data_IF_182494201231
#
_entry.id   IF_182494201231
#
_cell.length_a   1.000
_cell.length_b   1.000
_cell.length_c   1.000
_cell.angle_alpha   90.00
_cell.angle_beta   90.00
_cell.angle_gamma   90.00
#
_symmetry.space_group_name_H-M   'P 1'
#
loop_
_entity.id
_entity.type
_entity.pdbx_description
1 polymer ?
#
# COMPACT_ATOMS: atom_id res chain seq x y z
N UNK A 1 51.18 38.14 -1.50
CA UNK A 1 50.65 36.30 -1.17
C UNK A 1 49.90 35.88 -0.35
N UNK A 2 49.27 36.78 0.88
CA UNK A 2 48.31 36.15 1.71
C UNK A 2 47.26 36.16 1.79
N UNK A 3 46.53 36.28 0.55
CA UNK A 3 44.73 36.71 0.39
C UNK A 3 44.64 35.38 -0.10
N UNK A 4 45.61 34.42 -0.86
CA UNK A 4 45.08 33.19 -1.35
C UNK A 4 44.75 31.87 -0.10
N UNK A 5 45.76 32.07 0.84
CA UNK A 5 45.55 31.34 1.61
C UNK A 5 44.15 31.27 2.08
N UNK A 6 43.44 32.37 2.98
CA UNK A 6 42.76 32.95 3.54
C UNK A 6 41.32 32.27 2.31
N UNK A 7 40.97 32.34 1.05
CA UNK A 7 40.35 31.97 0.36
C UNK A 7 39.88 30.46 0.55
N UNK A 8 41.29 29.68 0.46
CA UNK A 8 41.27 28.40 0.33
C UNK A 8 40.75 27.75 1.90
N UNK A 9 40.58 28.23 2.71
CA UNK A 9 40.05 28.23 3.96
C UNK A 9 38.53 28.27 4.20
N UNK A 10 38.30 29.20 3.72
CA UNK A 10 36.80 29.50 3.41
C UNK A 10 35.84 28.97 1.99
N UNK A 11 36.54 28.10 1.38
CA UNK A 11 36.06 27.11 0.50
C UNK A 11 36.02 25.95 1.04
N UNK A 12 36.89 25.29 1.80
CA UNK A 12 37.20 24.00 2.63
C UNK A 12 35.80 24.13 3.57
N UNK A 13 35.72 25.45 4.40
CA UNK A 13 34.43 25.42 5.42
C UNK A 13 33.45 25.27 4.54
N UNK A 14 33.01 25.82 3.66
CA UNK A 14 31.70 25.62 2.82
C UNK A 14 31.45 24.24 2.05
N UNK A 15 32.55 23.55 1.67
CA UNK A 15 32.71 22.73 1.14
C UNK A 15 32.47 21.67 2.31
N UNK A 16 33.18 21.35 3.49
CA UNK A 16 32.66 20.94 4.60
C UNK A 16 31.29 20.95 5.69
N UNK A 17 31.14 22.12 5.14
CA UNK A 17 29.55 22.70 6.08
C UNK A 17 28.17 21.92 4.89
N UNK A 18 28.69 21.69 3.80
CA UNK A 18 27.88 21.11 2.69
C UNK A 18 27.86 19.46 2.50
N UNK A 19 28.63 19.11 2.88
CA UNK A 19 28.99 17.52 2.96
C UNK A 19 28.40 17.04 4.58
N UNK A 20 28.24 18.21 5.58
CA UNK A 20 27.89 18.04 6.91
C UNK A 20 26.13 17.84 7.01
N UNK A 21 25.86 18.75 6.20
CA UNK A 21 24.63 19.03 5.81
C UNK A 21 23.62 17.72 4.69
N UNK A 22 24.16 16.78 4.35
CA UNK A 22 23.59 16.04 3.79
C UNK A 22 23.61 14.36 4.33
N UNK A 23 24.28 14.54 5.57
CA UNK A 23 24.48 13.44 6.94
C UNK A 23 23.46 13.88 8.25
N UNK A 24 22.38 14.36 8.24
CA UNK A 24 21.38 14.31 9.39
C UNK A 24 20.63 13.64 8.17
N UNK A 25 20.52 11.61 9.54
CA UNK A 25 19.49 10.82 9.07
C UNK A 25 18.81 11.44 9.97
N UNK A 26 18.13 12.87 9.07
CA UNK A 26 16.03 12.98 9.53
C UNK A 26 15.18 12.11 9.44
N UNK A 27 14.63 11.75 10.64
CA UNK A 27 13.79 11.25 10.31
C UNK A 27 12.56 11.57 9.77
N UNK A 28 12.37 10.86 8.36
CA UNK A 28 11.38 11.18 7.69
C UNK A 28 9.99 11.69 8.39
N UNK A 29 8.93 12.72 8.80
CA UNK A 29 8.00 12.89 9.16
C UNK A 29 7.43 11.22 8.95
N UNK A 30 6.44 11.15 10.11
CA UNK A 30 5.28 10.36 9.51
C UNK A 30 4.47 10.57 8.40
N UNK A 31 3.99 12.08 8.26
CA UNK A 31 3.32 12.47 6.88
C UNK A 31 4.37 12.24 5.83
N UNK A 32 5.44 11.99 5.34
CA UNK A 32 6.01 11.80 4.03
C UNK A 32 5.72 10.01 3.98
N UNK A 33 5.70 9.34 5.05
CA UNK A 33 5.56 8.14 4.61
C UNK A 33 3.85 7.32 4.15
N UNK A 34 3.30 8.72 4.78
CA UNK A 34 2.02 8.38 4.34
C UNK A 34 0.81 8.81 3.60
N UNK A 35 0.18 7.88 3.18
CA UNK A 35 -0.83 7.86 1.56
C UNK A 35 -2.20 7.28 2.14
N UNK A 36 -2.91 8.07 1.51
CA UNK A 36 -4.66 7.46 1.72
C UNK A 36 -5.44 7.01 0.57
N UNK A 37 -5.92 5.77 0.93
CA UNK A 37 -6.70 5.69 -0.11
C UNK A 37 -8.23 6.46 -0.73
N UNK A 38 -8.73 6.81 -1.12
CA UNK A 38 -9.84 7.29 -2.06
C UNK A 38 -10.65 6.50 -2.63
N UNK A 39 -11.63 5.83 -1.99
CA UNK A 39 -12.58 5.23 -2.99
C UNK A 39 -14.13 6.21 -3.18
N UNK A 40 -14.73 5.64 -4.33
CA UNK A 40 -15.55 6.58 -4.87
C UNK A 40 -16.94 5.95 -4.91
N UNK A 41 -16.89 4.47 -4.27
CA UNK A 41 -17.87 3.56 -4.48
C UNK A 41 -19.05 4.06 -3.15
N UNK A 42 -19.53 5.57 -3.48
CA UNK A 42 -20.87 6.28 -2.64
C UNK A 42 -22.24 6.37 -3.15
N UNK A 43 -23.28 6.19 -2.73
CA UNK A 43 -24.38 6.27 -3.48
C UNK A 43 -24.52 7.96 -3.11
N UNK A 44 -24.25 8.61 -2.64
CA UNK A 44 -23.87 10.12 -2.74
C UNK A 44 -22.75 10.93 -2.40
N UNK A 45 -21.46 10.72 -3.26
CA UNK A 45 -20.15 10.72 -3.06
C UNK A 45 -19.72 12.74 -3.17
N UNK A 46 -19.04 12.98 -1.92
CA UNK A 46 -18.96 14.54 -2.22
C UNK A 46 -18.16 14.57 -3.10
N UNK A 47 -18.29 16.06 -3.90
CA UNK A 47 -17.41 16.98 -4.93
C UNK A 47 -15.76 16.23 -4.80
N UNK A 48 -15.52 15.91 -6.03
CA UNK A 48 -14.11 15.82 -5.74
C UNK A 48 -13.29 17.32 -5.40
N UNK A 49 -12.98 18.01 -5.75
CA UNK A 49 -12.75 19.08 -4.83
C UNK A 49 -13.06 19.17 -3.63
N UNK A 50 -14.18 18.75 -3.02
CA UNK A 50 -14.04 19.19 -1.63
C UNK A 50 -13.17 17.97 -0.55
N UNK A 51 -12.99 16.49 -2.00
CA UNK A 51 -12.18 16.02 -0.83
C UNK A 51 -10.83 15.79 -1.18
N UNK A 52 -10.67 16.90 -2.01
CA UNK A 52 -8.94 17.76 -2.18
C UNK A 52 -8.79 18.46 -1.46
N UNK A 53 -9.41 19.12 -0.88
CA UNK A 53 -9.22 19.82 0.02
C UNK A 53 -9.24 19.37 1.14
N UNK A 54 -10.13 18.35 1.56
CA UNK A 54 -10.14 17.57 2.93
C UNK A 54 -8.77 16.98 2.67
N UNK A 55 -8.06 16.32 2.13
CA UNK A 55 -6.97 15.38 1.86
C UNK A 55 -5.85 16.68 2.12
N UNK A 56 -5.72 18.17 1.67
CA UNK A 56 -4.94 18.90 2.10
C UNK A 56 -5.29 20.16 3.66
N UNK A 57 -6.72 20.05 3.96
CA UNK A 57 -6.50 20.55 5.68
C UNK A 57 -6.20 19.51 6.16
N UNK A 58 -5.74 18.43 6.34
CA UNK A 58 -5.51 17.23 6.98
C UNK A 58 -3.95 17.03 6.68
N UNK A 59 -3.52 17.87 6.02
CA UNK A 59 -1.46 17.37 5.57
C UNK A 59 -1.61 16.34 4.99
N UNK A 60 -2.66 15.59 4.04
CA UNK A 60 -2.13 14.38 3.44
C UNK A 60 -1.51 14.75 2.10
N UNK A 61 -0.39 13.99 1.70
CA UNK A 61 0.50 14.45 0.80
C UNK A 61 0.80 12.82 -0.35
N UNK A 62 -0.07 12.42 0.48
CA UNK A 62 -0.28 11.07 -1.31
C UNK A 62 -1.71 10.53 -1.11
N UNK A 63 -1.70 9.85 -2.18
CA UNK A 63 -3.64 9.64 -2.53
C UNK A 63 -3.46 8.32 -3.58
N UNK A 64 -4.47 7.13 -3.14
CA UNK A 64 -4.06 5.78 -3.98
C UNK A 64 -5.95 5.76 -4.56
N UNK A 65 -6.00 5.91 -6.07
CA UNK A 65 -7.34 5.68 -6.39
C UNK A 65 -7.21 4.43 -6.79
N UNK A 66 -8.80 3.82 -7.15
CA UNK A 66 -9.16 2.69 -7.93
C UNK A 66 -9.90 2.92 -8.93
N UNK A 67 -9.55 3.89 -9.73
CA UNK A 67 -9.88 4.77 -10.95
C UNK A 67 -8.83 5.20 -11.84
N UNK A 68 -9.52 5.88 -12.89
CA UNK A 68 -8.77 7.58 -13.46
C UNK A 68 -9.75 7.75 -13.94
N UNK A 69 -10.89 8.36 -13.02
CA UNK A 69 -11.83 9.33 -13.11
C UNK A 69 -11.34 10.85 -13.26
N UNK A 70 -12.26 11.50 -14.60
CA UNK A 70 -11.37 13.35 -15.04
C UNK A 70 -11.45 14.15 -13.78
N UNK A 71 -12.67 13.75 -12.95
CA UNK A 71 -13.01 15.03 -12.38
C UNK A 71 -12.70 15.22 -11.22
N UNK A 72 -11.89 13.37 -10.55
CA UNK A 72 -11.17 13.85 -9.29
C UNK A 72 -9.97 13.57 -9.89
N UNK A 73 -9.21 13.32 -10.74
CA UNK A 73 -7.70 13.75 -11.29
C UNK A 73 -7.84 15.24 -11.79
N UNK A 74 -8.88 15.80 -11.89
CA UNK A 74 -8.91 17.80 -12.47
C UNK A 74 -8.96 18.32 -10.85
N UNK A 75 -9.15 17.35 -9.75
CA UNK A 75 -9.56 17.99 -8.41
C UNK A 75 -8.72 17.84 -7.72
N UNK A 76 -7.79 16.83 -8.30
CA UNK A 76 -5.90 16.91 -7.54
C UNK A 76 -4.98 18.10 -7.92
N UNK A 77 -5.64 18.38 -9.35
CA UNK A 77 -4.14 19.01 -9.98
C UNK A 77 -4.31 20.53 -9.62
N UNK A 78 -2.53 20.62 -9.55
CA UNK A 78 -2.06 21.68 -8.36
C UNK A 78 -2.35 21.78 -6.96
N UNK A 79 -2.62 20.46 -6.75
CA UNK A 79 -2.89 20.48 -5.08
C UNK A 79 -1.12 20.18 -4.28
N UNK A 80 -0.21 19.51 -5.24
CA UNK A 80 1.28 18.92 -5.05
C UNK A 80 0.53 17.65 -4.46
N UNK A 81 -0.38 17.05 -4.24
CA UNK A 81 -0.56 15.40 -3.58
C UNK A 81 0.14 14.80 -4.48
N UNK A 82 0.60 13.89 -4.31
CA UNK A 82 1.16 12.65 -4.98
C UNK A 82 0.28 11.69 -5.73
N UNK A 83 -0.05 11.00 -6.60
CA UNK A 83 -1.28 10.41 -7.16
C UNK A 83 -0.55 8.93 -7.53
N UNK A 84 -1.41 7.96 -6.57
CA UNK A 84 -1.39 6.49 -7.50
C UNK A 84 -2.13 6.62 -7.98
N UNK A 85 -2.95 6.85 -9.98
CA UNK A 85 -3.80 6.62 -10.22
C UNK A 85 -3.90 4.91 -10.61
N UNK A 86 -5.40 4.68 -11.15
CA UNK A 86 -5.54 2.97 -11.14
C UNK A 86 -6.67 2.50 -12.42
N UNK A 87 -6.13 1.46 -12.87
CA UNK A 87 -6.63 0.79 -13.96
C UNK A 87 -7.53 -0.55 -13.38
N UNK A 88 -8.71 0.04 -13.41
CA UNK A 88 -9.88 -1.74 -12.74
C UNK A 88 -9.86 -3.03 -13.05
N UNK A 89 -9.72 -4.12 -12.54
CA UNK A 89 -9.20 -5.31 -12.98
C UNK A 89 -10.04 -5.53 -14.07
N UNK A 90 -11.62 -5.11 -14.31
CA UNK A 90 -12.23 -5.57 -15.85
C UNK A 90 -11.68 -4.90 -16.65
N UNK A 91 -10.71 -4.22 -16.76
CA UNK A 91 -9.68 -3.81 -18.04
C UNK A 91 -8.44 -4.56 -18.29
N UNK A 92 -8.30 -5.07 -17.47
CA UNK A 92 -7.13 -5.91 -17.30
C UNK A 92 -6.94 -6.72 -18.86
N UNK A 93 -7.72 -7.41 -19.10
CA UNK A 93 -8.23 -8.13 -20.64
C UNK A 93 -7.86 -7.03 -21.80
N UNK A 94 -8.28 -6.11 -21.86
CA UNK A 94 -8.18 -5.44 -22.72
C UNK A 94 -6.49 -4.51 -22.97
N UNK A 95 -6.20 -4.29 -21.77
CA UNK A 95 -5.01 -3.55 -22.10
C UNK A 95 -3.81 -4.36 -22.06
N UNK A 96 -3.94 -5.61 -22.37
CA UNK A 96 -2.82 -6.35 -23.27
C UNK A 96 -2.72 -6.49 -24.28
N UNK A 97 -3.96 -5.56 -24.77
CA UNK A 97 -3.14 -4.88 -26.04
C UNK A 97 -2.53 -3.39 -26.08
N UNK A 98 -1.93 -3.12 -26.69
CA UNK A 98 -0.58 -2.76 -26.70
C UNK A 98 -0.84 -1.15 -27.02
N UNK A 99 -1.58 -0.85 -28.08
CA UNK A 99 -2.02 0.63 -28.51
C UNK A 99 -3.57 0.97 -27.35
N UNK A 100 -4.35 -0.15 -27.43
CA UNK A 100 -4.85 0.54 -25.85
C UNK A 100 -4.40 1.02 -24.76
N UNK A 101 -3.23 0.48 -23.80
CA UNK A 101 -2.59 0.78 -23.04
C UNK A 101 -1.81 2.06 -23.52
N UNK A 102 -1.58 2.19 -24.73
CA UNK A 102 -0.89 3.33 -24.55
C UNK A 102 -1.96 5.05 -25.09
N UNK A 103 -2.96 4.30 -25.48
CA UNK A 103 -4.23 5.10 -25.53
C UNK A 103 -4.77 5.80 -24.17
N UNK A 104 -4.59 4.45 -23.24
CA UNK A 104 -4.54 4.57 -21.58
C UNK A 104 -4.08 5.94 -21.08
N UNK A 105 -2.54 5.86 -21.35
CA UNK A 105 -1.55 6.26 -20.52
C UNK A 105 -1.65 7.96 -21.30
N UNK A 106 -1.76 7.64 -22.95
CA UNK A 106 -2.57 8.99 -23.24
C UNK A 106 -3.38 10.20 -22.44
N UNK A 107 -4.84 9.60 -22.44
CA UNK A 107 -6.06 10.23 -21.82
C UNK A 107 -5.90 9.87 -19.86
N UNK A 108 -5.19 9.98 -19.48
CA UNK A 108 -5.31 9.28 -18.24
C UNK A 108 -3.75 9.68 -17.86
N UNK A 109 -2.92 9.83 -18.07
CA UNK A 109 -1.32 10.08 -17.37
C UNK A 109 -0.92 11.36 -18.49
N UNK A 110 -0.55 11.12 -19.57
CA UNK A 110 -0.31 12.26 -20.08
C UNK A 110 -0.52 13.51 -20.51
N UNK A 111 -2.15 13.22 -20.41
CA UNK A 111 -2.42 14.55 -20.61
C UNK A 111 -2.92 15.54 -18.95
N UNK A 112 -2.50 14.58 -17.96
CA UNK A 112 -2.74 15.40 -16.72
C UNK A 112 -1.25 15.90 -15.99
N UNK A 113 0.27 15.43 -16.93
CA UNK A 113 1.24 15.46 -16.49
C UNK A 113 1.71 16.80 -17.37
N UNK A 114 1.62 17.73 -16.84
CA UNK A 114 2.44 18.87 -17.35
C UNK A 114 2.26 20.30 -15.81
N UNK A 115 2.97 21.62 -16.04
CA UNK A 115 3.10 22.04 -14.93
C UNK A 115 1.76 23.04 -14.55
N UNK A 116 1.84 22.66 -12.50
CA UNK A 116 0.34 23.25 -12.42
C UNK A 116 -0.38 21.48 -12.77
N UNK A 117 -0.32 20.47 -13.43
CA UNK A 117 -1.19 19.35 -13.48
C UNK A 117 -1.62 18.33 -12.31
N UNK A 118 -1.69 16.92 -12.23
CA UNK A 118 -1.62 16.45 -11.42
C UNK A 118 -0.06 15.61 -11.04
N UNK A 119 0.12 15.62 -9.91
CA UNK A 119 1.05 14.52 -9.46
C UNK A 119 1.52 13.34 -9.74
N UNK A 120 1.15 12.66 -10.33
CA UNK A 120 0.92 10.88 -11.00
C UNK A 120 2.58 10.59 -10.55
N UNK A 121 2.71 9.37 -9.36
CA UNK A 121 3.53 8.96 -8.94
C UNK A 121 3.92 7.70 -9.56
N UNK A 122 2.58 6.95 -9.34
CA UNK A 122 2.12 5.89 -10.29
C UNK A 122 0.95 5.29 -10.61
N UNK A 123 0.90 4.36 -11.29
CA UNK A 123 -0.19 3.82 -11.81
C UNK A 123 -0.77 2.27 -11.73
N UNK A 124 -1.71 2.05 -10.97
CA UNK A 124 -1.78 0.93 -10.00
C UNK A 124 -2.50 -0.36 -11.37
N UNK A 125 -2.00 -1.35 -11.97
CA UNK A 125 -2.70 -2.12 -13.29
C UNK A 125 -3.21 -2.76 -12.12
N UNK A 126 -4.23 -2.75 -11.88
CA UNK A 126 -5.58 -3.16 -11.06
C UNK A 126 -5.59 -3.50 -9.60
N UNK A 127 -6.05 -4.64 -8.98
CA UNK A 127 -6.07 -3.70 -7.72
C UNK A 127 -6.38 -5.97 -6.89
N UNK A 128 -5.14 -6.33 -6.59
CA UNK A 128 -5.63 -7.78 -5.87
C UNK A 128 -6.53 -8.52 -6.90
N UNK A 129 -5.24 -8.90 -8.18
CA UNK A 129 -6.06 -9.37 -9.10
C UNK A 129 -5.95 -10.82 -9.09
N UNK A 130 -4.99 -11.28 -7.73
CA UNK A 130 -4.84 -12.76 -7.58
C UNK A 130 -5.74 -13.16 -6.43
N UNK A 131 -7.00 -12.65 -6.08
CA UNK A 131 -7.79 -13.24 -4.58
C UNK A 131 -8.33 -14.22 -5.34
N UNK A 132 -7.91 -15.38 -4.58
CA UNK A 132 -8.57 -16.83 -4.62
C UNK A 132 -10.56 -16.58 -4.96
N UNK A 133 -10.81 -15.83 -5.08
CA UNK A 133 -12.08 -15.37 -4.84
C UNK A 133 -12.51 -15.13 -6.41
N UNK A 134 -11.34 -14.43 -7.26
CA UNK A 134 -11.76 -14.56 -9.24
C UNK A 134 -10.82 -15.90 -9.49
N UNK A 135 -10.88 -17.06 -9.15
CA UNK A 135 -10.38 -18.09 -9.37
C UNK A 135 -9.68 -17.90 -10.90
N UNK A 136 -8.53 -17.51 -11.02
CA UNK A 136 -7.37 -16.95 -11.52
C UNK A 136 -8.00 -16.20 -13.04
N UNK A 137 -8.78 -15.26 -12.84
CA UNK A 137 -9.26 -14.89 -13.62
C UNK A 137 -8.47 -14.07 -14.84
N UNK A 138 -7.54 -13.37 -13.29
CA UNK A 138 -6.71 -12.37 -14.34
C UNK A 138 -5.28 -12.67 -14.21
N UNK A 139 -5.16 -13.61 -14.08
CA UNK A 139 -3.72 -14.51 -13.64
C UNK A 139 -3.27 -14.09 -15.02
N UNK A 140 -3.24 -14.56 -16.40
CA UNK A 140 -2.85 -14.47 -17.64
C UNK A 140 -2.78 -12.93 -17.94
N UNK A 141 -3.67 -12.22 -17.40
CA UNK A 141 -3.68 -10.63 -18.35
C UNK A 141 -2.68 -9.75 -17.62
N UNK A 142 -2.74 -9.89 -16.38
CA UNK A 142 -2.20 -9.15 -14.81
C UNK A 142 -0.82 -8.35 -15.37
N UNK A 143 -0.08 -9.24 -15.83
CA UNK A 143 1.53 -9.26 -16.20
C UNK A 143 1.53 -8.80 -17.41
N UNK A 144 1.38 -8.75 -18.60
CA UNK A 144 0.81 -8.23 -19.77
C UNK A 144 0.82 -7.02 -19.91
N UNK A 145 -0.16 -6.67 -19.11
CA UNK A 145 -1.07 -5.45 -18.94
C UNK A 145 -0.39 -4.63 -18.32
N UNK A 146 0.86 -5.22 -17.27
CA UNK A 146 1.53 -4.28 -16.21
C UNK A 146 2.74 -4.06 -17.00
N UNK A 147 3.10 -4.72 -18.11
CA UNK A 147 4.28 -4.50 -19.01
C UNK A 147 3.87 -3.82 -20.06
N UNK A 148 2.57 -3.57 -20.57
CA UNK A 148 2.45 -2.61 -21.74
C UNK A 148 2.44 -1.00 -21.10
N UNK A 149 1.56 -1.21 -19.86
CA UNK A 149 1.61 0.06 -19.31
C UNK A 149 2.47 0.85 -19.23
N UNK A 150 3.64 -0.25 -18.44
CA UNK A 150 5.22 0.93 -18.15
C UNK A 150 5.83 1.04 -19.90
N UNK A 151 5.97 0.01 -20.30
CA UNK A 151 6.23 0.52 -22.08
C UNK A 151 5.55 1.50 -22.30
N UNK A 152 4.34 1.89 -22.20
CA UNK A 152 3.68 3.25 -22.52
C UNK A 152 3.80 4.37 -22.15
N UNK A 153 4.14 3.79 -20.55
CA UNK A 153 5.08 5.19 -20.49
C UNK A 153 6.51 5.54 -19.94
N UNK A 154 7.20 4.34 -20.80
CA UNK A 154 8.42 5.25 -21.01
C UNK A 154 8.47 5.66 -22.40
N UNK A 155 7.68 5.33 -23.65
CA UNK A 155 7.18 5.68 -24.64
C UNK A 155 6.89 7.37 -24.95
N UNK A 156 5.88 7.45 -23.80
CA UNK A 156 5.32 8.50 -23.23
C UNK A 156 6.82 9.95 -22.68
N UNK A 157 7.94 9.22 -22.63
CA UNK A 157 8.89 9.59 -21.84
C UNK A 157 8.30 10.40 -20.74
N UNK A 158 7.57 9.57 -20.06
CA UNK A 158 7.49 9.70 -18.07
C UNK A 158 7.87 8.35 -17.48
N UNK A 159 8.49 7.30 -18.05
CA UNK A 159 8.79 6.33 -17.46
C UNK A 159 10.00 6.18 -16.52
N UNK A 160 10.68 7.20 -16.52
CA UNK A 160 11.44 7.24 -15.38
C UNK A 160 11.04 8.08 -13.97
N UNK A 161 10.03 9.07 -13.97
CA UNK A 161 9.18 9.69 -13.03
C UNK A 161 7.93 9.20 -12.54
N UNK A 162 7.50 7.99 -13.00
CA UNK A 162 5.96 6.94 -13.26
C UNK A 162 6.07 5.90 -13.46
N UNK A 163 6.21 5.09 -12.63
CA UNK A 163 5.83 3.76 -12.34
C UNK A 163 4.90 3.19 -12.41
N UNK A 164 4.66 2.01 -13.25
CA UNK A 164 3.56 0.84 -12.71
C UNK A 164 3.73 -0.50 -12.08
N UNK A 165 2.62 -0.72 -11.66
CA UNK A 165 3.20 -2.12 -10.76
C UNK A 165 1.45 -2.10 -9.71
N UNK A 166 1.35 -3.21 -9.03
CA UNK A 166 0.38 -4.08 -8.84
C UNK A 166 0.17 -4.03 -7.43
N UNK A 167 -1.13 -3.44 -7.35
CA UNK A 167 -1.78 -3.81 -5.42
C UNK A 167 -1.96 -5.00 -5.48
N UNK A 168 -0.99 -6.13 -4.69
CA UNK A 168 -1.43 -7.68 -4.30
C UNK A 168 -2.19 -7.57 -2.95
N UNK A 169 -3.02 -8.85 -3.10
CA UNK A 169 -3.71 -9.15 -1.77
C UNK A 169 -2.56 -9.90 -0.83
N UNK A 170 -2.35 -10.14 -0.23
CA UNK A 170 -1.64 -10.76 1.15
C UNK A 170 -1.66 -12.18 1.24
N UNK A 171 -2.76 -12.72 -0.05
CA UNK A 171 -2.36 -13.97 -0.27
C UNK A 171 -1.73 -14.57 -0.83
N UNK A 172 -1.42 -13.65 -1.72
CA UNK A 172 -0.20 -14.27 -2.62
C UNK A 172 1.32 -14.84 -2.16
N UNK A 173 1.04 -14.77 -1.10
CA UNK A 173 2.58 -15.44 -0.13
C UNK A 173 1.77 -16.43 1.28
N UNK A 174 2.58 -17.17 1.51
CA UNK A 174 2.31 -18.18 2.19
C UNK A 174 3.75 -18.13 3.24
N UNK A 175 3.14 -18.78 4.75
CA UNK A 175 4.64 -19.96 5.21
C UNK A 175 4.06 -21.58 5.05
N UNK A 176 5.17 -22.51 4.69
CA UNK A 176 4.63 -23.75 5.38
C UNK A 176 3.39 -23.78 6.41
N UNK A 177 2.55 -25.04 6.26
CA UNK A 177 1.38 -24.95 7.51
C UNK A 177 2.33 -25.99 8.66
N UNK A 178 3.46 -26.64 8.57
CA UNK A 178 4.42 -26.96 9.10
C UNK A 178 5.33 -26.06 9.85
N UNK A 179 5.55 -25.03 9.35
CA UNK A 179 6.65 -23.82 9.72
C UNK A 179 6.08 -22.48 9.18
N UNK A 180 4.93 -21.87 10.50
CA UNK A 180 4.27 -21.16 10.58
C UNK A 180 4.91 -19.63 11.18
N UNK A 181 6.12 -19.08 10.12
CA UNK A 181 7.39 -18.24 10.31
C UNK A 181 7.71 -17.61 9.32
N UNK A 182 7.86 -16.55 9.50
CA UNK A 182 8.96 -15.31 8.22
C UNK A 182 9.26 -15.54 7.69
N UNK A 183 10.63 -16.26 8.22
CA UNK A 183 11.53 -16.43 7.58
C UNK A 183 11.41 -17.93 6.65
N UNK A 184 10.25 -18.82 6.68
CA UNK A 184 9.24 -19.80 5.68
C UNK A 184 9.15 -19.25 4.41
N UNK A 185 8.67 -17.62 4.11
CA UNK A 185 7.81 -16.89 3.21
C UNK A 185 8.34 -17.84 1.88
N UNK A 186 7.22 -17.92 0.88
CA UNK A 186 6.93 -18.32 -0.33
C UNK A 186 6.10 -17.80 -0.86
N UNK A 187 6.17 -17.36 -2.26
CA UNK A 187 4.55 -17.39 -3.00
C UNK A 187 3.85 -18.71 -3.20
N UNK A 188 2.33 -18.05 -3.29
CA UNK A 188 1.62 -19.14 -3.60
C UNK A 188 1.86 -20.25 -4.26
N UNK A 189 1.53 -21.38 -4.46
CA UNK A 189 2.65 -22.27 -5.48
C UNK A 189 1.70 -22.50 -6.95
N UNK A 190 0.30 -21.79 -6.94
CA UNK A 190 0.07 -21.68 -7.92
C UNK A 190 -0.17 -20.65 -9.21
N UNK A 191 0.64 -19.65 -8.21
CA UNK A 191 0.71 -18.42 -9.01
C UNK A 191 3.05 -17.89 -8.91
N UNK A 192 3.49 -19.07 -8.24
CA UNK A 192 4.75 -18.61 -7.97
C UNK A 192 5.73 -18.25 -9.01
N UNK A 193 5.46 -18.98 -10.29
CA UNK A 193 6.42 -18.55 -11.25
C UNK A 193 5.59 -17.21 -12.21
N UNK A 194 4.47 -16.67 -11.96
CA UNK A 194 4.08 -15.44 -12.20
C UNK A 194 4.23 -14.60 -11.52
N UNK A 195 4.36 -14.50 -9.83
CA UNK A 195 5.02 -13.88 -9.21
C UNK A 195 6.68 -13.67 -9.41
N UNK A 196 7.33 -14.51 -9.47
CA UNK A 196 8.70 -14.30 -9.92
C UNK A 196 9.06 -13.48 -11.02
N UNK A 197 8.22 -14.08 -11.87
CA UNK A 197 8.29 -12.53 -13.24
C UNK A 197 7.80 -11.10 -13.03
N UNK A 198 6.65 -11.24 -12.10
CA UNK A 198 6.41 -10.15 -11.72
C UNK A 198 7.50 -8.82 -11.06
N UNK A 199 7.93 -9.65 -9.79
CA UNK A 199 8.91 -9.15 -8.78
C UNK A 199 10.52 -8.50 -9.67
N UNK A 200 10.74 -9.66 -10.77
CA UNK A 200 11.67 -9.21 -11.68
C UNK A 200 11.18 -8.13 -12.37
N UNK A 201 9.88 -7.83 -13.04
CA UNK A 201 9.68 -7.15 -14.21
C UNK A 201 9.87 -5.25 -13.18
N UNK A 202 9.22 -5.46 -11.84
CA UNK A 202 9.04 -4.44 -11.01
C UNK A 202 10.53 -3.94 -11.07
N UNK A 203 11.56 -4.73 -10.38
CA UNK A 203 12.98 -4.42 -10.00
C UNK A 203 13.63 -3.70 -11.21
N UNK A 204 13.24 -4.56 -12.13
CA UNK A 204 14.02 -3.97 -13.67
C UNK A 204 13.79 -2.49 -13.75
N UNK A 205 12.53 -2.17 -13.56
CA UNK A 205 12.06 -0.70 -13.93
C UNK A 205 11.98 0.08 -12.60
N UNK A 206 12.65 -0.17 -11.27
CA UNK A 206 12.71 0.22 -10.68
C UNK A 206 11.37 0.44 -9.75
N UNK A 207 10.51 -0.07 -9.85
CA UNK A 207 8.72 0.03 -9.57
C UNK A 207 8.54 -0.45 -7.80
N UNK A 208 7.74 0.04 -7.58
CA UNK A 208 7.46 -0.62 -5.95
C UNK A 208 6.82 -1.63 -6.05
N UNK A 209 7.81 -2.84 -5.31
CA UNK A 209 6.06 -3.87 -5.00
C UNK A 209 4.79 -3.44 -3.99
N UNK A 210 3.71 -3.58 -4.22
CA UNK A 210 2.85 -3.06 -3.87
C UNK A 210 2.26 -3.99 -3.21
N UNK A 211 1.69 -4.06 -1.87
CA UNK A 211 0.71 -4.95 -0.96
C UNK A 211 -0.63 -4.78 -0.37
N UNK A 212 -1.70 -4.97 -0.07
CA UNK A 212 -2.38 -5.00 0.58
C UNK A 212 -1.95 -5.76 2.19
N UNK A 213 -2.38 -5.45 3.33
CA UNK A 213 -2.09 -6.39 4.21
C UNK A 213 -3.28 -5.50 5.36
N UNK A 214 -4.46 -6.37 5.93
CA UNK A 214 -5.32 -6.31 6.96
C UNK A 214 -4.99 -7.41 8.14
N UNK A 215 -4.27 -6.79 9.11
CA UNK A 215 -4.40 -7.17 10.30
C UNK A 215 -5.74 -7.30 10.55
N UNK A 216 -6.71 -6.38 10.50
CA UNK A 216 -8.40 -6.90 10.87
C UNK A 216 -8.64 -8.40 10.22
N UNK A 217 -8.30 -8.37 8.42
CA UNK A 217 -9.00 -10.16 8.76
C UNK A 217 -8.55 -11.07 8.75
N UNK A 218 -7.21 -11.18 9.36
CA UNK A 218 -6.95 -11.80 10.26
C UNK A 218 -7.89 -12.62 11.34
N UNK A 219 -8.09 -11.63 12.03
CA UNK A 219 -9.36 -12.03 13.17
C UNK A 219 -10.91 -11.97 12.72
N UNK A 220 -10.93 -11.58 11.70
CA UNK A 220 -12.19 -12.05 10.97
C UNK A 220 -12.37 -13.58 10.32
N UNK A 221 -11.18 -14.14 9.80
CA UNK A 221 -11.47 -15.28 9.73
C UNK A 221 -11.29 -16.71 10.75
N UNK A 222 -10.68 -15.73 11.80
CA UNK A 222 -9.80 -17.08 12.51
C UNK A 222 -10.62 -16.32 14.18
N UNK A 223 -11.44 -16.86 14.48
CA UNK A 223 -11.86 -16.90 16.05
C UNK A 223 -11.17 -17.11 17.17
N UNK A 224 -10.23 -18.35 16.53
CA UNK A 224 -8.54 -18.09 17.68
C UNK A 224 -7.79 -17.94 17.17
N UNK A 225 -7.48 -16.39 16.52
CA UNK A 225 -6.48 -15.61 16.44
C UNK A 225 -6.61 -14.35 17.49
N UNK A 226 -5.01 -14.58 18.03
CA UNK A 226 -4.79 -13.48 19.18
C UNK A 226 -5.15 -11.96 18.99
N UNK A 227 -6.55 -11.55 19.54
CA UNK A 227 -6.66 -10.30 18.96
C UNK A 227 -5.53 -9.21 19.16
N UNK A 228 -4.68 -8.97 19.87
CA UNK A 228 -3.79 -8.27 20.57
C UNK A 228 -2.72 -8.58 19.57
N UNK A 229 -2.43 -9.53 18.67
CA UNK A 229 -1.50 -9.69 17.73
C UNK A 229 -1.71 -8.83 16.76
N UNK A 230 -3.39 -8.71 15.96
CA UNK A 230 -3.49 -7.77 15.49
C UNK A 230 -3.09 -6.19 15.66
N UNK A 231 -2.39 -5.40 17.06
CA UNK A 231 -2.12 -4.26 16.78
C UNK A 231 -1.16 -4.02 17.43
N UNK A 232 -0.34 -2.86 17.40
CA UNK A 232 1.21 -2.34 17.85
C UNK A 232 1.85 -1.66 19.19
N UNK A 233 0.93 -2.67 19.92
CA UNK A 233 1.16 -1.96 21.36
C UNK A 233 1.65 -3.28 22.17
N UNK A 234 1.77 -4.47 21.51
CA UNK A 234 3.00 -4.89 22.29
C UNK A 234 2.55 -6.11 23.42
N UNK A 235 1.06 -6.16 23.15
CA UNK A 235 0.17 -7.29 24.27
C UNK A 235 0.07 -8.29 23.65
N UNK A 236 0.84 -8.79 22.55
CA UNK A 236 0.77 -10.10 22.44
C UNK A 236 1.68 -10.57 22.48
N UNK A 237 1.70 -12.42 23.03
CA UNK A 237 2.34 -13.52 22.67
C UNK A 237 3.39 -13.62 21.26
N UNK A 238 5.03 -13.26 21.55
CA UNK A 238 5.80 -13.15 20.42
C UNK A 238 5.53 -14.51 19.52
N UNK A 239 5.48 -14.66 18.25
CA UNK A 239 6.28 -15.32 17.68
C UNK A 239 7.57 -15.15 17.70
N UNK A 240 8.37 -16.67 17.37
CA UNK A 240 9.74 -16.13 17.48
C UNK A 240 10.31 -16.86 16.33
N UNK A 241 11.05 -16.25 15.49
CA UNK A 241 11.88 -16.35 13.98
C UNK A 241 13.09 -16.50 14.45
N UNK A 242 14.17 -17.87 14.42
CA UNK A 242 15.24 -17.52 14.28
C UNK A 242 15.76 -16.62 15.61
N UNK A 243 15.34 -16.58 16.68
CA UNK A 243 15.71 -15.35 17.52
C UNK A 243 15.13 -14.24 17.53
N UNK A 244 14.31 -13.64 16.36
CA UNK A 244 13.44 -12.56 16.32
C UNK A 244 12.42 -12.62 16.60
N UNK A 245 11.56 -11.87 17.47
CA UNK A 245 10.92 -11.59 17.69
C UNK A 245 9.23 -10.60 17.34
N UNK A 246 7.94 -10.80 16.76
CA UNK A 246 7.10 -10.54 15.90
C UNK A 246 6.10 -10.89 16.77
N UNK A 247 5.95 -9.46 17.37
CA UNK A 247 4.35 -9.48 18.60
C UNK A 247 3.06 -8.32 17.91
N UNK A 248 3.07 -8.51 16.09
CA UNK A 248 2.05 -7.91 15.88
C UNK A 248 2.09 -8.85 14.17
N UNK A 249 0.97 -9.16 13.57
CA UNK A 249 0.59 -9.84 12.65
C UNK A 249 1.16 -8.84 11.16
N UNK A 250 0.90 -7.49 11.58
CA UNK A 250 1.74 -6.74 9.97
C UNK A 250 3.44 -7.01 10.01
N UNK A 251 3.80 -6.96 10.75
CA UNK A 251 5.28 -7.29 10.90
C UNK A 251 5.59 -8.31 10.27
N UNK A 252 4.94 -9.26 11.02
CA UNK A 252 4.89 -10.77 10.58
C UNK A 252 4.82 -10.82 9.14
N UNK A 253 3.74 -10.35 8.68
CA UNK A 253 3.08 -10.59 6.98
C UNK A 253 4.31 -9.85 6.46
N UNK A 254 4.40 -8.81 6.50
CA UNK A 254 5.99 -7.99 6.11
C UNK A 254 6.85 -8.58 5.65
N UNK A 255 7.63 -9.56 6.48
CA UNK A 255 8.60 -9.86 6.89
C UNK A 255 8.71 -11.55 6.18
N UNK A 256 7.21 -11.95 6.04
CA UNK A 256 6.93 -13.21 5.54
C UNK A 256 6.97 -12.51 4.04
N UNK A 257 6.51 -11.84 3.31
CA UNK A 257 6.50 -11.58 1.58
C UNK A 257 8.11 -11.28 1.11
N UNK A 258 8.87 -10.59 2.32
CA UNK A 258 10.13 -10.09 2.37
C UNK A 258 11.24 -11.36 1.66
N UNK A 259 10.91 -12.61 2.55
CA UNK A 259 11.10 -13.83 2.69
C UNK A 259 10.64 -14.88 1.25
N UNK A 260 9.36 -14.34 0.66
CA UNK A 260 9.53 -14.63 -0.44
C UNK A 260 9.71 -14.14 -1.86
N UNK A 261 10.37 -12.98 -1.66
CA UNK A 261 10.97 -12.19 -2.72
C UNK A 261 12.39 -12.78 -2.49
N UNK A 262 13.73 -13.02 -1.28
CA UNK A 262 14.72 -13.07 -1.17
C UNK A 262 14.52 -14.81 -1.63
N UNK A 263 13.40 -15.73 -1.71
CA UNK A 263 13.66 -17.19 -2.13
C UNK A 263 14.22 -16.82 -3.57
N UNK A 264 13.34 -16.07 -4.32
CA UNK A 264 13.48 -15.99 -5.81
C UNK A 264 14.89 -15.98 -6.19
N UNK A 265 15.64 -14.78 -6.03
CA UNK A 265 17.10 -14.23 -5.77
C UNK A 265 17.96 -15.64 -5.77
N UNK A 266 17.99 -16.33 -4.16
CA UNK A 266 18.38 -17.47 -4.32
C UNK A 266 18.42 -18.04 -5.17
N UNK A 267 17.52 -18.40 -5.47
CA UNK A 267 17.35 -19.82 -7.00
C UNK A 267 18.05 -19.11 -8.63
N UNK A 268 17.93 -18.10 -8.71
CA UNK A 268 18.54 -17.64 -9.26
C UNK A 268 20.16 -17.52 -9.59
N UNK A 269 20.37 -16.92 -8.54
CA UNK A 269 21.91 -17.27 -8.07
C UNK A 269 21.99 -18.86 -8.63
N UNK A 270 21.92 -19.76 -8.42
CA UNK A 270 21.74 -21.18 -8.24
C UNK A 270 21.94 -21.35 -9.60
N UNK A 271 21.01 -21.29 -10.08
CA UNK A 271 20.67 -21.43 -11.96
C UNK A 271 21.71 -20.34 -12.65
N UNK A 272 22.08 -19.77 -12.01
CA UNK A 272 23.34 -18.54 -13.17
C UNK A 272 24.65 -19.23 -12.68
N UNK A 273 25.41 -20.12 -11.99
CA UNK A 273 26.34 -20.77 -11.11
C UNK A 273 26.29 -21.85 -11.00
N UNK A 274 27.02 -22.63 -11.24
CA UNK A 274 27.49 -23.81 -10.86
C UNK A 274 28.93 -23.66 -10.25
N UNK A 275 29.13 -23.13 -9.48
CA UNK A 275 30.98 -23.13 -9.15
C UNK A 275 30.70 -22.45 -7.48
N UNK A 276 30.91 -23.72 -6.93
CA UNK A 276 32.02 -23.22 -5.51
C UNK A 276 31.42 -22.25 -4.75
N UNK A 277 30.65 -22.52 -3.54
CA UNK A 277 30.37 -21.65 -2.38
C UNK A 277 31.70 -22.13 -1.05
N UNK A 278 32.20 -21.73 -0.79
CA UNK A 278 32.90 -21.28 0.49
C UNK A 278 32.45 -20.74 1.57
N UNK A 279 31.79 -21.19 2.90
CA UNK A 279 31.55 -20.42 4.18
C UNK A 279 32.20 -19.37 4.41
N UNK A 280 30.94 -18.18 3.67
CA UNK A 280 31.76 -16.78 4.59
C UNK A 280 30.34 -16.50 5.00
N UNK A 281 30.65 -15.12 6.58
CA UNK A 281 29.50 -14.70 7.31
C UNK A 281 28.42 -14.22 6.72
N UNK A 282 27.45 -13.35 6.99
CA UNK A 282 26.12 -12.61 6.27
C UNK A 282 26.21 -11.02 5.75
N UNK A 283 27.82 -11.08 5.25
CA UNK A 283 27.51 -9.60 5.26
C UNK A 283 28.67 -9.38 4.24
N UNK A 284 28.11 -8.78 3.31
CA UNK A 284 28.71 -8.64 1.55
C UNK A 284 28.39 -9.82 0.84
N UNK A 285 26.95 -9.88 -0.07
CA UNK A 285 26.39 -10.18 -1.16
C UNK A 285 26.66 -9.16 -1.85
N UNK A 286 27.53 -9.06 -3.05
CA UNK A 286 27.45 -8.14 -4.37
C UNK A 286 26.93 -9.28 -4.95
N UNK A 287 25.45 -9.05 -5.13
CA UNK A 287 24.18 -9.91 -6.17
C UNK A 287 22.99 -8.93 -6.08
N UNK A 288 22.77 -8.68 -7.25
CA UNK A 288 21.82 -7.50 -8.07
C UNK A 288 20.94 -7.49 -6.67
N UNK A 289 21.10 -6.30 -6.41
CA UNK A 289 19.96 -5.15 -5.27
C UNK A 289 18.74 -5.26 -5.97
N UNK A 290 18.36 -6.63 -5.44
CA UNK A 290 16.31 -6.03 -5.58
C UNK A 290 16.18 -4.71 -4.76
N UNK A 291 15.77 -3.84 -5.21
CA UNK A 291 15.52 -2.27 -4.66
C UNK A 291 14.01 -2.65 -3.88
N UNK A 292 14.14 -3.67 -3.44
CA UNK A 292 12.52 -4.08 -2.86
C UNK A 292 12.59 -2.94 -1.25
N UNK A 293 13.73 -2.07 -1.63
CA UNK A 293 12.88 -1.08 -0.45
C UNK A 293 11.92 0.21 -0.55
N UNK A 294 11.07 -0.16 -2.35
CA UNK A 294 9.95 0.56 -2.04
C UNK A 294 8.88 -0.05 -1.84
N UNK A 295 8.82 -1.27 -0.71
CA UNK A 295 7.08 -1.88 -0.77
C UNK A 295 6.30 -0.95 -0.36
N UNK A 296 5.29 -0.78 -1.05
CA UNK A 296 3.96 0.38 -0.58
C UNK A 296 3.37 -0.64 0.28
N UNK A 297 2.16 -0.35 1.43
CA UNK A 297 1.49 -1.11 1.73
C UNK A 297 0.26 -0.01 2.07
N UNK A 298 -0.64 -1.48 1.63
CA UNK A 298 -2.17 -0.40 2.23
C UNK A 298 -2.90 -1.09 3.73
N UNK A 299 -3.25 -0.47 3.99
CA UNK A 299 -3.71 -1.18 5.81
C UNK A 299 -4.99 -0.44 5.94
N UNK A 300 -5.59 -0.93 6.78
CA UNK A 300 -7.05 -0.56 7.75
C UNK A 300 -7.60 -1.30 8.13
N UNK A 301 -8.36 -0.62 9.13
CA UNK A 301 -9.42 -0.96 10.19
C UNK A 301 -10.56 -0.56 10.06
N UNK A 302 -12.17 -1.29 9.83
CA UNK A 302 -13.08 -0.69 9.89
C UNK A 302 -13.64 -0.88 11.21
N UNK A 303 -14.87 -0.13 11.06
CA UNK A 303 -15.67 0.98 12.34
C UNK A 303 -17.06 0.24 12.41
N UNK A 304 -17.48 -0.89 11.74
CA UNK A 304 -19.11 -1.16 11.86
C UNK A 304 -19.12 -2.96 11.13
N UNK A 305 -19.87 -3.26 10.94
CA UNK A 305 -20.19 -4.57 10.50
C UNK A 305 -19.51 -5.58 11.06
N UNK A 306 -18.91 -6.16 11.90
CA UNK A 306 -18.29 -7.09 12.51
C UNK A 306 -17.59 -6.64 13.78
N UNK A 307 -17.72 -7.62 14.46
CA UNK A 307 -17.26 -8.02 16.42
C UNK A 307 -16.13 -7.15 16.69
N UNK A 308 -14.88 -7.27 15.70
CA UNK A 308 -13.56 -6.45 16.13
C UNK A 308 -13.93 -5.06 14.94
N UNK A 309 -14.84 -4.87 13.97
CA UNK A 309 -15.03 -3.87 13.40
C UNK A 309 -15.55 -2.26 14.52
N UNK A 310 -14.87 -2.08 14.81
CA UNK A 310 -15.22 -1.10 15.80
C UNK A 310 -14.42 0.56 15.99
N UNK A 311 -14.27 1.30 16.20
CA UNK A 311 -14.34 2.74 16.43
C UNK A 311 -12.82 2.83 17.30
N UNK A 312 -13.30 1.98 18.34
CA UNK A 312 -12.12 1.75 19.47
C UNK A 312 -11.16 0.82 18.91
N UNK A 313 -10.98 -0.12 18.35
CA UNK A 313 -10.28 -1.13 17.79
C UNK A 313 -9.65 -0.07 16.34
N UNK A 314 -9.90 0.56 15.88
CA UNK A 314 -9.76 1.24 14.55
C UNK A 314 -8.73 2.32 15.20
N UNK A 315 -9.09 3.02 16.40
CA UNK A 315 -8.34 4.12 16.77
C UNK A 315 -7.28 3.24 17.31
N UNK A 316 -6.84 2.17 17.95
CA UNK A 316 -6.08 1.56 18.76
C UNK A 316 -4.99 1.37 17.41
N UNK A 317 -5.64 0.63 16.63
CA UNK A 317 -4.59 0.03 15.53
C UNK A 317 -3.91 1.70 14.89
N UNK A 318 -4.74 2.40 14.13
CA UNK A 318 -3.95 3.70 13.94
C UNK A 318 -3.09 4.51 14.60
N UNK A 319 -2.98 4.37 15.89
CA UNK A 319 -2.41 5.40 16.73
C UNK A 319 -0.99 4.31 16.83
N UNK A 320 -0.95 2.63 17.30
CA UNK A 320 0.39 2.17 17.40
C UNK A 320 0.84 1.67 15.69
N UNK A 321 0.43 2.06 14.64
CA UNK A 321 0.70 2.18 13.46
C UNK A 321 1.53 3.02 13.00
N UNK A 322 1.11 4.26 13.41
CA UNK A 322 0.98 5.88 13.11
C UNK A 322 2.43 5.95 14.05
N UNK A 323 2.23 5.81 15.44
CA UNK A 323 3.78 6.00 16.09
C UNK A 323 5.21 5.49 15.15
N UNK A 324 4.82 3.81 14.94
CA UNK A 324 5.73 3.43 14.20
C UNK A 324 6.48 4.34 13.18
N UNK A 325 5.44 4.34 12.42
CA UNK A 325 6.08 5.00 11.13
C UNK A 325 6.57 6.15 11.40
N UNK A 326 6.09 7.08 11.96
CA UNK A 326 6.73 8.27 12.90
C UNK A 326 8.69 8.18 13.58
N UNK A 327 8.26 6.66 13.96
CA UNK A 327 9.40 6.52 14.48
C UNK A 327 10.91 6.04 13.46
N UNK A 328 10.37 5.69 12.25
CA UNK A 328 10.57 4.62 11.54
C UNK A 328 11.36 3.63 11.98
N UNK A 329 10.58 2.80 12.81
CA UNK A 329 10.69 1.67 13.40
C UNK A 329 11.17 0.46 12.71
N UNK A 330 10.55 0.72 11.22
CA UNK A 330 10.94 -0.57 10.20
C UNK A 330 10.32 -2.05 10.91
N UNK A 331 10.34 -3.04 10.67
CA UNK A 331 10.20 -4.74 10.77
C UNK A 331 11.21 -5.46 11.58
N UNK A 332 10.65 -6.26 12.81
CA UNK A 332 11.84 -6.48 13.56
C UNK A 332 13.11 -7.77 12.94
N UNK A 333 12.87 -7.93 11.24
CA UNK A 333 13.95 -8.50 10.81
C UNK A 333 14.89 -7.34 9.96
N UNK A 334 13.68 -5.73 9.70
CA UNK A 334 14.93 -4.68 8.86
C UNK A 334 14.20 -3.61 10.25
N UNK A 335 14.88 -3.52 11.31
CA UNK A 335 15.16 -2.32 11.96
C UNK A 335 15.33 -1.15 11.30
N UNK A 336 14.56 -0.27 11.31
CA UNK A 336 14.82 1.24 10.50
C UNK A 336 14.76 1.76 9.22
N UNK A 337 13.78 0.55 8.56
CA UNK A 337 13.47 0.63 6.96
C UNK A 337 12.32 1.36 7.27
N UNK A 338 12.64 1.88 6.03
CA UNK A 338 11.49 2.95 5.76
C UNK A 338 10.31 2.26 5.03
N UNK A 339 8.94 2.31 5.34
CA UNK A 339 7.82 1.72 5.21
C UNK A 339 6.90 2.73 4.64
N UNK A 340 6.38 2.66 3.41
CA UNK A 340 5.35 3.80 2.54
C UNK A 340 4.11 2.72 2.93
N UNK A 341 3.01 4.08 3.96
CA UNK A 341 1.67 3.17 3.79
C UNK A 341 0.55 3.75 3.40
N UNK A 342 -0.09 3.55 2.55
CA UNK A 342 -1.29 4.30 2.19
C UNK A 342 -2.72 3.39 3.61
N UNK A 343 -3.52 4.74 4.09
CA UNK A 343 -4.40 4.00 5.12
C UNK A 343 -6.24 3.85 4.22
N UNK A 344 -6.48 2.71 4.16
CA UNK A 344 -7.60 2.14 3.37
C UNK A 344 -9.11 2.31 4.72
N UNK A 345 -9.53 3.24 4.61
CA UNK A 345 -9.98 4.10 3.47
C UNK A 345 -10.62 5.44 3.99
N UNK A 346 -10.14 6.80 3.12
CA UNK A 346 -10.89 7.85 3.53
C UNK A 346 -12.37 7.91 3.69
N UNK A 347 -12.98 8.13 3.30
CA UNK A 347 -14.54 8.01 3.84
C UNK A 347 -15.03 6.28 3.51
N UNK A 348 -16.05 6.36 4.20
CA UNK A 348 -17.08 5.31 4.30
C UNK A 348 -17.69 4.97 2.89
N UNK A 349 -17.49 4.00 2.71
CA UNK A 349 -18.10 3.44 0.94
C UNK A 349 -19.73 2.33 0.91
N UNK A 350 -20.67 3.29 1.25
CA UNK A 350 -22.46 2.70 1.42
C UNK A 350 -22.84 1.84 -0.21
N UNK A 351 -22.42 1.99 -1.04
CA UNK A 351 -22.37 0.97 -2.52
C UNK A 351 -21.27 0.28 -2.75
N UNK A 352 -20.48 -0.20 -1.60
CA UNK A 352 -19.30 -0.87 -2.13
C UNK A 352 -19.76 -2.51 -1.72
N UNK A 353 -19.33 -3.37 -2.16
CA UNK A 353 -20.13 -4.62 -1.68
C UNK A 353 -19.87 -5.29 -0.78
N UNK A 354 -20.72 -5.79 0.16
CA UNK A 354 -20.52 -6.32 1.42
C UNK A 354 -19.94 -7.49 1.32
N UNK A 355 -19.57 -8.03 0.67
CA UNK A 355 -18.57 -9.23 0.23
C UNK A 355 -17.58 -8.78 0.32
N UNK A 356 -16.69 -9.66 1.43
CA UNK A 356 -16.96 -10.40 2.09
C UNK A 356 -17.49 -10.76 3.39
N UNK A 357 -18.26 -9.36 4.02
CA UNK A 357 -19.25 -9.00 5.17
C UNK A 357 -19.01 -7.50 5.20
N UNK A 358 -20.13 -7.65 6.19
CA UNK A 358 -20.45 -5.83 6.19
C UNK A 358 -19.71 -4.91 6.24
N UNK A 359 -18.41 -5.20 6.88
CA UNK A 359 -17.79 -4.57 7.25
C UNK A 359 -16.86 -3.54 6.20
N UNK A 360 -17.28 -4.08 4.92
CA UNK A 360 -16.44 -3.66 3.24
C UNK A 360 -17.36 -2.28 3.79
N UNK A 361 -18.17 -1.40 3.83
CA UNK A 361 -18.60 -0.33 3.53
C UNK A 361 -17.66 0.96 4.73
N UNK A 362 -17.46 0.01 5.75
CA UNK A 362 -16.93 1.43 7.18
C UNK A 362 -15.50 1.56 7.46
N UNK A 363 -14.66 0.97 6.38
CA UNK A 363 -13.03 1.68 6.32
C UNK A 363 -12.67 2.80 6.24
N UNK A 364 -14.04 4.04 6.18
CA UNK A 364 -13.23 4.99 6.03
C UNK A 364 -13.02 5.51 7.76
N UNK A 365 -11.76 6.24 7.91
CA UNK A 365 -11.49 6.96 8.87
C UNK A 365 -12.20 8.47 9.11
N UNK A 366 -13.25 8.49 8.05
CA UNK A 366 -14.31 9.45 8.14
C UNK A 366 -15.32 8.84 7.48
N UNK A 367 -16.79 9.65 7.53
CA UNK A 367 -18.04 9.11 7.04
C UNK A 367 -18.26 9.35 5.49
N UNK A 368 -18.97 8.93 5.09
CA UNK A 368 -19.48 9.46 3.68
C UNK A 368 -19.77 10.47 3.39
N UNK A 369 -20.09 11.42 4.63
CA UNK A 369 -19.95 12.78 4.58
C UNK A 369 -19.26 13.93 4.65
N UNK A 370 -17.82 13.20 4.73
CA UNK A 370 -17.13 13.99 5.59
C UNK A 370 -16.48 13.70 6.89
N UNK A 371 -17.10 13.22 7.80
CA UNK A 371 -17.53 14.01 9.63
C UNK A 371 -16.44 12.66 9.94
N UNK A 372 -15.35 13.30 10.52
CA UNK A 372 -14.23 12.22 11.22
C UNK A 372 -15.28 11.12 12.31
N UNK A 373 -14.63 10.02 12.42
CA UNK A 373 -15.54 9.18 12.97
C UNK A 373 -15.02 9.08 14.65
N UNK A 374 -13.69 8.76 14.69
CA UNK A 374 -12.58 8.80 15.69
C UNK A 374 -11.70 9.73 16.08
N UNK A 375 -10.68 10.19 16.78
CA UNK A 375 -9.50 11.05 16.47
C UNK A 375 -8.29 9.51 16.35
N UNK A 376 -7.67 10.56 15.16
CA UNK A 376 -6.20 9.65 14.86
C UNK A 376 -5.23 11.15 14.41
N UNK A 377 -4.43 10.73 15.31
CA UNK A 377 -2.89 11.40 15.16
C UNK A 377 -2.40 10.94 13.73
N UNK A 378 -2.68 11.81 12.25
CA UNK A 378 -1.48 11.13 11.37
C UNK A 378 -0.09 12.08 11.41
N UNK A 379 0.40 12.52 12.18
CA UNK A 379 1.64 12.57 12.83
C UNK A 379 2.08 11.92 13.43
N UNK A 380 1.63 10.60 13.92
CA UNK A 380 2.26 9.79 14.85
C UNK A 380 2.65 10.34 16.12
N UNK A 381 2.72 11.44 16.72
CA UNK A 381 3.33 12.36 17.84
C UNK A 381 2.20 11.86 19.27
N UNK A 382 1.50 10.96 19.02
CA UNK A 382 0.65 10.76 20.43
C UNK A 382 -0.68 11.93 20.55
N UNK A 383 -0.93 12.73 20.10
CA UNK A 383 -2.03 13.87 19.47
C UNK A 383 -3.21 13.11 19.27
N UNK A 384 -3.91 13.03 20.48
CA UNK A 384 -5.61 12.82 20.22
C UNK A 384 -6.44 13.75 19.23
N UNK A 385 -6.10 13.65 18.43
CA UNK A 385 -6.85 15.10 17.62
C UNK A 385 -7.89 14.63 16.91
N UNK A 386 -9.02 15.43 16.15
CA UNK A 386 -10.08 15.34 15.25
C UNK A 386 -9.57 15.52 14.10
N UNK A 387 -9.57 14.64 12.92
CA UNK A 387 -9.22 15.36 11.51
C UNK A 387 -10.27 16.34 11.41
N UNK A 388 -10.11 16.92 10.36
CA UNK A 388 -10.53 18.33 9.71
C UNK A 388 -11.52 18.14 9.23
N UNK A 389 -12.69 18.25 9.00
CA UNK A 389 -14.40 17.94 8.36
C UNK A 389 -14.30 18.24 6.79
N UNK A 390 -15.02 17.84 6.29
CA UNK A 390 -15.32 18.62 4.72
C UNK A 390 -16.13 19.34 5.12
N UNK A 391 -15.78 20.48 4.43
CA UNK A 391 -16.12 21.96 4.64
C UNK A 391 -17.26 22.09 3.18
N UNK A 392 -18.52 22.63 3.26
CA UNK A 392 -19.13 23.28 2.12
C UNK A 392 -20.27 22.22 2.01
N UNK A 393 -20.60 21.14 2.61
CA UNK A 393 -21.19 19.93 2.48
C UNK A 393 -22.50 20.49 3.26
N UNK A 394 -23.77 20.84 2.43
CA UNK A 394 -24.83 20.89 2.96
C UNK A 394 -25.45 20.01 4.18
N UNK A 395 -25.63 19.71 5.48
CA UNK A 395 -25.82 18.90 5.82
C UNK A 395 -27.92 18.68 5.62
N UNK A 396 -27.75 17.63 4.85
CA UNK A 396 -29.33 16.98 5.21
C UNK A 396 -29.72 16.64 6.04
N UNK A 397 -30.72 16.80 7.16
CA UNK A 397 -31.03 16.18 8.35
C UNK A 397 -31.10 14.96 7.68
N UNK A 398 -31.08 13.63 8.61
CA UNK A 398 -31.49 12.26 8.00
C UNK A 398 -33.04 12.11 7.78
N UNK A 399 -33.60 12.61 7.42
CA UNK A 399 -35.09 11.85 7.29
C UNK A 399 -35.22 10.56 6.89
N UNK A 400 -35.20 9.64 7.69
CA UNK A 400 -35.61 8.15 7.99
C UNK A 400 -36.56 8.29 6.71
N UNK A 401 -36.04 7.21 5.62
CA UNK A 401 -36.77 6.54 4.73
C UNK A 401 -36.85 5.08 5.20
N UNK A 402 -38.11 4.59 5.45
CA UNK A 402 -38.30 2.76 5.77
C UNK A 402 -39.16 2.64 4.65
N UNK A 403 -38.60 2.31 3.60
CA UNK A 403 -39.78 1.47 2.85
C UNK A 403 -38.56 1.06 1.06
N UNK A 404 -38.25 -0.65 1.28
CA UNK A 404 -38.16 -0.90 0.10
C UNK A 404 -37.56 -2.26 0.11
N UNK A 405 -38.47 -3.29 0.81
CA UNK A 405 -37.75 -4.76 0.17
C UNK A 405 -37.50 -5.07 -1.45
N UNK A 406 -35.75 -4.85 -1.59
CA UNK A 406 -35.91 -5.96 -3.13
C UNK A 406 -35.32 -7.20 -2.86
N UNK A 407 -36.49 -8.19 -3.44
CA UNK A 407 -35.83 -9.52 -3.39
C UNK A 407 -34.42 -10.05 -3.91
N UNK A 408 -33.82 -10.86 -2.58
CA UNK A 408 -32.21 -11.33 -2.81
C UNK A 408 -32.37 -12.30 -4.05
N UNK A 409 -31.81 -12.12 -5.26
CA UNK A 409 -30.82 -13.39 -6.04
C UNK A 409 -29.57 -13.64 -5.34
N UNK A 410 -29.52 -14.66 -4.13
CA UNK A 410 -28.51 -15.17 -3.58
C UNK A 410 -27.43 -15.72 -4.89
N UNK A 411 -26.45 -15.01 -4.98
CA UNK A 411 -25.26 -15.79 -5.74
C UNK A 411 -24.94 -17.20 -4.85
N UNK A 412 -24.61 -18.14 -5.16
CA UNK A 412 -24.09 -19.18 -4.82
C UNK A 412 -22.69 -19.71 -5.19
N UNK A 413 -21.74 -18.53 -5.20
CA UNK A 413 -20.47 -18.53 -5.04
C UNK A 413 -19.58 -17.97 -3.91
N UNK A 414 -20.04 -18.76 -2.44
CA UNK A 414 -18.76 -18.43 -1.57
C UNK A 414 -18.40 -19.78 -0.19
N UNK A 415 -17.76 -20.74 -0.90
CA UNK A 415 -17.57 -22.31 -0.21
C UNK A 415 -16.08 -22.09 -0.10
N UNK A 416 -15.18 -21.60 -0.81
CA UNK A 416 -13.31 -21.83 -1.16
C UNK A 416 -12.86 -20.43 -0.64
N UNK A 417 -12.52 -20.09 -0.34
CA UNK A 417 -11.94 -18.64 -0.09
C UNK A 417 -11.44 -18.52 1.39
N UNK A 418 -9.65 -18.51 1.34
CA UNK A 418 -9.10 -17.98 2.75
C UNK A 418 -8.81 -18.97 3.50
N UNK A 419 -7.74 -20.15 3.54
CA UNK A 419 -6.48 -20.45 4.32
C UNK A 419 -5.61 -19.42 4.27
N UNK A 420 -5.63 -18.11 4.83
CA UNK A 420 -4.95 -17.62 5.75
C UNK A 420 -4.20 -18.22 7.06
N UNK A 421 -3.66 -19.47 7.08
CA UNK A 421 -2.99 -20.01 8.05
C UNK A 421 -2.06 -19.02 8.64
N UNK A 422 -1.38 -18.25 9.38
CA UNK A 422 -0.60 -17.54 9.55
C UNK A 422 -1.59 -17.91 11.44
N UNK A 423 -0.27 -18.51 12.06
CA UNK A 423 -0.20 -18.85 13.03
C UNK A 423 -1.89 -19.57 13.90
N UNK A 424 -1.90 -20.84 14.53
CA UNK A 424 -2.01 -21.55 15.35
C UNK A 424 -1.27 -21.78 15.90
#
# INVERSE_FOLDING_TARGET
>A
MADLAVLRWWLGAMVAMAAAASWSGGVLPAAEALGMNWGTQASHPLPPKIVAQLLQDNGIKKVKLFDADQDTLSALAGTGIEVMVAIPNVMLDSITDYDTAKEWVRRNVSRYSFDGGVTIKYVAVGNEPFLAAYNGTFDKVTLPALMNIQNALNDAGLGDSIKATVPLNADVYDSPKDQQVPSAGRFRADIADLMTQMVQFLANNSAPFTVNIYPFISLYLNDDFPVDFAFFDGGATPVVDNGISYTNVFDANFDTLVAADWGISTIQNHRAGAGAFHNSEPHSLGGISTNTSLAQKTVGWPTDGDKHATATYAQRFYNGLLKRLAANAGTPARPGQYIEVYLFGLLDEDAKSVAPGDFERHWGILRFDGQPKYAVDLTGQGQNTMLVPAKGVAYLPRTCILGGVSKLVKPLYWRYVFSIYILR
#
